data_IF_025617844457
#
_entry.id   IF_025617844457
#
_cell.length_a   1.000
_cell.length_b   1.000
_cell.length_c   1.000
_cell.angle_alpha   90.00
_cell.angle_beta   90.00
_cell.angle_gamma   90.00
#
_symmetry.space_group_name_H-M   'P 1'
#
loop_
_entity.id
_entity.type
_entity.pdbx_description
1 polymer ?
#
# COMPACT_ATOMS: atom_id res chain seq x y z
N UNK A 1 -7.41 4.13 23.42
CA UNK A 1 -6.70 5.09 21.88
C UNK A 1 -6.13 3.99 21.01
N UNK A 2 -6.62 3.06 20.45
CA UNK A 2 -5.94 1.75 19.83
C UNK A 2 -5.31 2.75 18.77
N UNK A 3 -4.10 3.42 19.04
CA UNK A 3 -3.42 3.69 18.28
C UNK A 3 -2.20 2.66 16.90
N UNK A 4 -2.87 2.76 15.92
CA UNK A 4 -2.71 1.77 15.07
C UNK A 4 -0.97 1.03 14.83
N UNK A 5 -0.62 0.38 16.11
CA UNK A 5 0.50 0.28 15.84
C UNK A 5 0.79 -0.63 14.86
N UNK A 6 2.15 0.55 14.18
CA UNK A 6 2.37 -0.06 13.20
C UNK A 6 2.03 -0.09 11.70
N UNK A 7 3.67 0.77 11.10
CA UNK A 7 4.15 1.28 9.68
C UNK A 7 4.31 -0.65 9.27
N UNK A 8 3.82 -0.87 8.11
CA UNK A 8 4.57 -1.70 7.46
C UNK A 8 5.76 -2.00 7.84
N UNK A 9 5.91 -3.97 7.72
CA UNK A 9 7.10 -4.66 8.41
C UNK A 9 7.97 -5.50 7.32
N UNK A 10 8.71 -6.19 7.93
CA UNK A 10 9.20 -7.29 7.16
C UNK A 10 8.07 -8.54 6.85
N UNK A 11 7.10 -8.58 7.93
CA UNK A 11 6.68 -9.67 8.84
C UNK A 11 4.88 -9.40 7.95
N UNK A 12 4.36 -8.23 8.06
CA UNK A 12 3.56 -7.56 8.23
C UNK A 12 3.23 -6.47 6.53
N UNK A 13 2.00 -6.34 6.30
CA UNK A 13 1.62 -5.26 5.56
C UNK A 13 0.47 -4.80 6.25
N UNK A 14 0.02 -3.62 5.73
CA UNK A 14 -1.23 -2.89 5.81
C UNK A 14 -2.10 -2.83 4.90
N UNK A 15 -3.54 -3.24 4.70
CA UNK A 15 -4.41 -2.68 3.68
C UNK A 15 -5.72 -2.55 3.85
N UNK A 16 -6.20 -1.62 3.23
CA UNK A 16 -7.46 -0.61 3.33
C UNK A 16 -8.13 -0.61 2.22
N UNK A 17 -9.00 0.40 2.07
CA UNK A 17 -9.60 0.81 0.91
C UNK A 17 -10.15 2.24 1.05
N UNK A 18 -9.64 3.19 0.07
CA UNK A 18 -9.27 4.65 -0.46
C UNK A 18 -11.18 4.64 -0.60
N UNK A 19 -11.48 6.10 -0.57
CA UNK A 19 -13.04 6.98 -0.98
C UNK A 19 -12.99 5.95 -2.10
N UNK A 20 -12.41 6.03 -3.35
CA UNK A 20 -13.12 5.37 -4.64
C UNK A 20 -13.44 4.03 -4.63
N UNK A 21 -12.82 3.22 -3.06
CA UNK A 21 -13.29 1.94 -3.13
C UNK A 21 -12.26 1.57 -3.67
N UNK A 22 -10.78 1.58 -4.12
CA UNK A 22 -9.53 0.64 -4.25
C UNK A 22 -9.41 0.08 -3.21
N UNK A 23 -8.20 -0.86 -3.39
CA UNK A 23 -7.50 -1.63 -2.74
C UNK A 23 -6.37 -0.81 -2.38
N UNK A 24 -6.04 -0.35 -1.24
CA UNK A 24 -4.50 0.15 -0.92
C UNK A 24 -3.82 -0.91 -0.18
N UNK A 25 -2.67 -0.83 -0.62
CA UNK A 25 -1.70 -2.14 -0.08
C UNK A 25 -0.49 -1.36 0.56
N UNK A 26 -0.06 -1.09 1.78
CA UNK A 26 0.92 -0.44 1.92
C UNK A 26 1.91 -1.77 2.97
N UNK A 27 3.43 -1.35 2.08
CA UNK A 27 4.55 -2.69 1.92
C UNK A 27 5.34 -1.86 2.45
N UNK A 28 6.15 -2.53 3.38
CA UNK A 28 7.64 -1.73 3.50
C UNK A 28 8.73 -2.03 2.69
N UNK A 29 9.70 -1.20 1.68
CA UNK A 29 10.43 -0.84 0.81
C UNK A 29 11.87 -0.80 1.26
N UNK A 30 12.89 -0.70 0.62
CA UNK A 30 14.08 -0.76 0.87
C UNK A 30 14.23 0.44 -0.85
N UNK A 31 14.55 1.71 -0.87
CA UNK A 31 14.55 2.37 -1.91
C UNK A 31 15.86 2.30 -2.81
N UNK A 32 15.24 1.40 -3.92
CA UNK A 32 16.13 0.98 -4.92
C UNK A 32 16.90 2.01 -6.06
N UNK A 33 16.96 3.27 -6.58
CA UNK A 33 17.02 4.35 -7.05
C UNK A 33 16.23 5.40 -5.98
N UNK A 34 16.28 6.76 -6.76
CA UNK A 34 15.55 8.23 -6.41
C UNK A 34 14.37 8.14 -6.33
N UNK A 35 13.58 8.27 -5.36
CA UNK A 35 11.89 8.46 -5.56
C UNK A 35 11.52 9.69 -4.98
N UNK A 36 9.83 10.10 -5.35
CA UNK A 36 9.48 11.18 -4.41
C UNK A 36 8.30 10.97 -4.07
N UNK A 37 8.09 11.51 -2.91
CA UNK A 37 7.05 10.87 -1.82
C UNK A 37 5.97 11.85 -2.57
N UNK A 38 4.76 11.51 -2.74
CA UNK A 38 3.77 12.07 -3.07
C UNK A 38 2.95 13.16 -1.97
N UNK A 39 3.15 12.99 -0.69
CA UNK A 39 2.90 13.47 0.69
C UNK A 39 3.46 14.71 1.06
N UNK A 40 5.02 14.80 0.84
CA UNK A 40 5.60 16.10 1.21
C UNK A 40 6.06 16.46 -0.30
N UNK A 41 6.29 16.13 -1.31
CA UNK A 41 7.24 16.21 -2.57
C UNK A 41 8.70 15.87 -2.82
N UNK A 42 8.84 15.77 -1.25
CA UNK A 42 10.36 15.15 -1.12
C UNK A 42 11.01 14.24 -1.46
N UNK A 43 12.49 14.13 -1.71
CA UNK A 43 12.75 12.67 -2.23
C UNK A 43 12.98 11.44 -0.84
N UNK A 44 12.96 10.78 -2.11
CA UNK A 44 13.06 9.61 -0.84
C UNK A 44 14.88 8.61 -1.79
N UNK A 45 15.81 9.08 -0.93
CA UNK A 45 17.36 8.38 -1.11
C UNK A 45 17.01 7.06 -1.32
N UNK A 46 18.18 6.71 -2.00
CA UNK A 46 18.68 5.10 -2.30
C UNK A 46 19.00 4.96 -1.03
N UNK A 47 18.78 3.15 -1.04
CA UNK A 47 18.60 3.02 0.67
C UNK A 47 18.00 3.12 1.59
N UNK A 48 17.26 4.37 1.70
CA UNK A 48 16.12 4.60 2.30
C UNK A 48 14.75 3.39 3.14
N UNK A 49 14.27 3.43 4.11
CA UNK A 49 13.31 2.49 4.58
C UNK A 49 11.76 3.62 4.03
N UNK A 50 10.87 3.15 3.04
CA UNK A 50 10.17 3.83 3.02
C UNK A 50 8.34 2.75 2.71
N UNK A 51 7.26 3.47 2.24
CA UNK A 51 6.44 3.02 2.34
C UNK A 51 5.72 2.71 0.64
N UNK A 52 6.16 1.45 0.38
CA UNK A 52 5.18 1.47 -1.60
C UNK A 52 4.51 0.91 -0.82
N UNK A 53 3.31 2.07 -1.66
CA UNK A 53 1.60 1.82 -1.39
C UNK A 53 1.54 1.53 -3.01
N UNK A 54 0.98 0.12 -2.83
CA UNK A 54 0.07 -0.13 -4.13
C UNK A 54 -1.33 0.01 -4.00
N UNK A 55 -2.06 0.78 -5.20
CA UNK A 55 -3.36 0.46 -5.21
C UNK A 55 -3.82 -0.53 -6.80
N UNK A 56 -4.69 -1.29 -6.24
CA UNK A 56 -5.74 -2.24 -6.88
C UNK A 56 -7.17 -2.11 -6.99
N UNK A 57 -7.12 -1.23 -8.13
CA UNK A 57 -8.09 -0.06 -8.82
C UNK A 57 -9.30 -1.32 -8.94
N UNK A 58 -10.93 -0.39 -8.60
CA UNK A 58 -12.08 -1.44 -8.23
C UNK A 58 -12.45 -1.81 -9.72
N UNK A 59 -11.99 -1.06 -10.75
CA UNK A 59 -12.30 -1.01 -12.40
C UNK A 59 -11.06 -2.32 -13.18
N UNK A 60 -10.38 -2.58 -11.94
CA UNK A 60 -9.17 -3.24 -12.59
C UNK A 60 -7.91 -2.07 -13.04
N UNK A 61 -6.47 -2.93 -13.07
CA UNK A 61 -5.79 -2.31 -12.52
C UNK A 61 -5.08 -2.15 -11.57
N UNK A 62 -3.50 -1.73 -11.93
CA UNK A 62 -2.69 -1.40 -10.37
C UNK A 62 -1.77 -0.15 -10.70
N UNK A 63 -1.46 0.33 -9.85
CA UNK A 63 -0.43 2.05 -9.95
C UNK A 63 -0.03 1.49 -8.90
N UNK A 64 1.11 2.36 -7.88
CA UNK A 64 2.06 2.50 -6.85
C UNK A 64 2.57 3.72 -7.11
N UNK A 65 2.53 4.10 -5.74
CA UNK A 65 3.46 5.63 -5.41
C UNK A 65 4.59 5.07 -3.98
N UNK A 66 5.85 5.70 -3.85
CA UNK A 66 6.16 5.45 -2.97
C UNK A 66 6.58 6.38 -1.49
N UNK A 67 5.96 6.48 -0.69
CA UNK A 67 5.94 7.40 -0.05
C UNK A 67 6.73 7.54 1.29
N UNK A 68 7.43 8.27 1.80
CA UNK A 68 8.16 8.13 3.21
C UNK A 68 7.54 7.58 4.06
N UNK A 69 7.90 6.86 5.05
CA UNK A 69 7.24 6.16 6.34
C UNK A 69 6.45 7.02 7.11
N UNK A 70 6.65 8.11 7.46
CA UNK A 70 5.65 8.92 7.98
C UNK A 70 4.76 9.54 7.50
N UNK A 71 4.93 10.26 6.04
CA UNK A 71 4.11 10.88 5.24
C UNK A 71 3.28 9.39 5.18
N UNK A 72 3.22 8.32 4.83
CA UNK A 72 1.91 7.49 4.75
C UNK A 72 1.44 7.50 6.22
N UNK A 73 2.10 7.63 6.91
CA UNK A 73 1.73 7.63 8.33
C UNK A 73 0.63 8.47 8.75
N UNK A 74 0.93 9.90 8.81
CA UNK A 74 0.29 11.13 8.93
C UNK A 74 -0.94 11.84 8.05
N UNK A 75 -0.66 10.72 6.60
CA UNK A 75 -1.36 11.61 5.72
C UNK A 75 -2.44 10.54 5.26
N UNK A 76 -1.77 9.32 4.53
CA UNK A 76 -2.34 8.12 4.04
C UNK A 76 -3.45 7.54 4.61
N UNK A 77 -2.52 6.79 6.44
CA UNK A 77 -3.26 5.79 6.65
C UNK A 77 -4.27 6.29 7.00
N UNK A 78 -4.88 7.53 7.53
CA UNK A 78 -5.87 7.88 8.13
C UNK A 78 -7.23 8.35 7.62
N UNK A 79 -6.70 8.14 6.13
CA UNK A 79 -8.35 8.16 4.97
C UNK A 79 -8.62 6.71 4.86
N UNK A 80 -7.40 5.60 5.07
CA UNK A 80 -8.41 4.58 4.71
C UNK A 80 -9.44 3.69 5.75
N UNK A 81 -10.28 3.51 4.81
CA UNK A 81 -11.27 2.30 5.50
C UNK A 81 -10.80 1.29 5.32
N UNK A 82 -11.53 0.59 6.80
CA UNK A 82 -11.53 -0.91 6.39
C UNK A 82 -9.74 -0.97 6.35
N UNK A 83 -9.13 -0.71 7.55
CA UNK A 83 -7.68 -0.78 7.51
C UNK A 83 -7.67 -2.24 8.35
N UNK A 84 -6.96 -3.05 7.86
CA UNK A 84 -6.22 -4.38 8.82
C UNK A 84 -4.75 -4.62 8.55
N UNK A 85 -4.04 -5.30 9.61
CA UNK A 85 -2.67 -5.38 8.92
C UNK A 85 -2.99 -7.47 8.38
N UNK A 86 -2.26 -7.29 7.02
CA UNK A 86 -1.98 -8.81 6.64
C UNK A 86 -0.69 -9.18 6.51
N UNK A 87 -0.54 -10.72 6.62
CA UNK A 87 1.13 -11.34 6.10
C UNK A 87 1.61 -10.53 5.15
N UNK A 88 2.73 -10.03 5.10
CA UNK A 88 3.67 -9.45 3.81
C UNK A 88 3.33 -10.55 2.56
N UNK A 89 3.28 -12.40 2.74
CA UNK A 89 3.51 -12.41 1.90
C UNK A 89 1.90 -12.67 0.80
N UNK A 90 0.74 -11.73 1.16
CA UNK A 90 -0.57 -11.26 0.76
C UNK A 90 -0.24 -10.12 -0.25
N UNK A 91 0.97 -10.10 0.27
CA UNK A 91 0.96 -7.88 -0.87
C UNK A 91 2.50 -8.28 -1.38
N UNK A 92 2.44 -9.63 -2.25
CA UNK A 92 3.22 -9.30 -3.11
C UNK A 92 3.18 -8.77 -4.46
N UNK A 93 4.23 -8.32 -5.57
CA UNK A 93 4.06 -7.98 -6.65
C UNK A 93 2.87 -8.48 -7.47
N UNK A 94 3.48 -10.02 -7.38
CA UNK A 94 2.65 -11.12 -8.45
C UNK A 94 1.48 -11.27 -7.97
N UNK A 95 1.13 -11.07 -7.01
CA UNK A 95 -0.65 -11.38 -6.43
C UNK A 95 -1.29 -10.32 -6.70
N UNK A 96 -0.79 -9.02 -6.11
CA UNK A 96 -1.74 -7.46 -6.31
C UNK A 96 -1.57 -7.29 -8.18
N UNK A 97 -0.60 -7.75 -8.83
CA UNK A 97 -1.06 -7.42 -10.36
C UNK A 97 -1.98 -8.27 -10.70
N UNK A 98 -2.01 -9.79 -10.22
CA UNK A 98 -2.84 -11.08 -10.63
C UNK A 98 -4.47 -10.70 -10.02
N UNK A 99 -4.62 -9.45 -9.48
CA UNK A 99 -5.73 -9.13 -8.49
C UNK A 99 -6.39 -7.91 -9.57
N UNK A 100 -5.24 -7.14 -9.99
CA UNK A 100 -5.97 -5.86 -10.44
C UNK A 100 -5.92 -6.23 -12.30
N UNK A 101 -5.89 -7.27 -12.43
CA UNK A 101 -6.68 -8.52 -13.91
C UNK A 101 -7.59 -8.39 -13.83
N UNK A 102 -8.27 -8.20 -12.71
CA UNK A 102 -9.92 -8.16 -12.84
C UNK A 102 -10.76 -6.95 -12.11
N UNK A 103 -11.81 -6.12 -12.41
CA UNK A 103 -12.22 -5.61 -11.58
C UNK A 103 -12.86 -5.98 -10.66
N UNK A 104 -13.28 -5.99 -9.40
CA UNK A 104 -13.15 -6.20 -7.64
C UNK A 104 -14.69 -6.77 -7.60
N UNK A 105 -15.31 -6.94 -8.38
CA UNK A 105 -16.89 -7.58 -8.81
C UNK A 105 -16.51 -9.14 -9.57
N UNK A 106 -15.34 -8.94 -10.06
CA UNK A 106 -14.97 -10.17 -11.28
C UNK A 106 -14.14 -10.94 -10.53
N UNK A 107 -13.59 -10.25 -9.12
CA UNK A 107 -12.00 -11.16 -8.66
C UNK A 107 -12.82 -12.13 -7.61
N UNK A 108 -11.92 -13.44 -7.61
CA UNK A 108 -12.94 -14.85 -7.61
C UNK A 108 -12.40 -14.37 -5.65
N UNK A 109 -13.92 -14.83 -5.14
CA UNK A 109 -13.63 -15.00 -3.50
C UNK A 109 -13.27 -15.70 -2.76
N UNK A 110 -12.38 -16.87 -3.87
CA UNK A 110 -12.00 -18.06 -3.15
C UNK A 110 -10.73 -17.78 -2.46
N UNK A 111 -10.96 -17.59 -0.84
CA UNK A 111 -10.22 -17.97 0.22
C UNK A 111 -10.51 -19.74 0.69
#
# INVERSE_FOLDING_TARGET
MDRFEGEPSKRWSLFGLNEEGDETWLIRGIARKLYHCPGCHGEIPVGEDHTIVQFVRRLGGTDHHHWHRRCAEEILIPELGRLKKIPAAESSQSRLEARGRRPAGRRDRRR
#
